data_IF_152595409042
#
_entry.id   IF_152595409042
#
_cell.length_a   1.000
_cell.length_b   1.000
_cell.length_c   1.000
_cell.angle_alpha   90.00
_cell.angle_beta   90.00
_cell.angle_gamma   90.00
#
_symmetry.space_group_name_H-M   'P 1'
#
loop_
_entity.id
_entity.type
_entity.pdbx_description
1 polymer ?
#
# COMPACT_ATOMS: atom_id res chain seq x y z
N UNK A 1 -1.64 -3.53 -12.28
CA UNK A 1 -2.63 -4.21 -10.94
C UNK A 1 -4.08 -3.84 -11.33
N UNK A 2 -4.24 -2.57 -11.16
CA UNK A 2 -5.75 -1.90 -11.35
C UNK A 2 -6.56 -3.04 -12.64
N UNK A 3 -5.93 -3.05 -13.46
CA UNK A 3 -6.78 -3.09 -14.79
C UNK A 3 -6.67 -4.42 -14.66
N UNK A 4 -6.01 -5.80 -14.57
CA UNK A 4 -6.14 -6.79 -13.92
C UNK A 4 -6.95 -7.24 -12.82
N UNK A 5 -7.26 -6.90 -11.88
CA UNK A 5 -7.86 -6.65 -10.72
C UNK A 5 -9.34 -5.95 -11.45
N UNK A 6 -9.62 -5.19 -12.34
CA UNK A 6 -11.14 -4.74 -12.86
C UNK A 6 -11.29 -5.34 -14.19
N UNK A 7 -10.53 -6.78 -14.90
CA UNK A 7 -11.17 -7.59 -15.71
C UNK A 7 -11.49 -8.42 -15.04
N UNK A 8 -10.67 -9.26 -14.10
CA UNK A 8 -11.14 -10.22 -13.20
C UNK A 8 -12.51 -10.14 -12.57
N UNK A 9 -12.79 -8.78 -11.84
CA UNK A 9 -13.69 -8.66 -11.11
C UNK A 9 -15.27 -8.20 -12.03
N UNK A 10 -15.08 -8.25 -13.53
CA UNK A 10 -15.64 -7.83 -14.80
C UNK A 10 -16.23 -9.33 -14.81
N UNK A 11 -15.26 -9.55 -15.56
CA UNK A 11 -15.63 -11.08 -15.90
C UNK A 11 -16.33 -12.29 -14.76
N UNK A 12 -16.19 -12.01 -13.69
CA UNK A 12 -17.18 -12.63 -12.25
C UNK A 12 -17.99 -12.11 -12.46
N UNK A 13 -18.44 -11.09 -12.48
CA UNK A 13 -19.91 -10.14 -12.59
C UNK A 13 -20.50 -10.21 -13.90
N UNK A 14 -19.98 -10.40 -15.21
CA UNK A 14 -20.94 -11.47 -15.99
C UNK A 14 -20.75 -12.31 -15.59
N UNK A 15 -20.19 -13.34 -15.16
CA UNK A 15 -20.34 -14.95 -15.04
C UNK A 15 -21.85 -14.92 -13.97
N UNK A 16 -22.49 -13.84 -13.24
CA UNK A 16 -23.24 -13.92 -12.31
C UNK A 16 -24.58 -14.13 -12.68
N UNK A 17 -24.47 -13.35 -14.50
CA UNK A 17 -25.44 -13.26 -14.93
C UNK A 17 -26.75 -12.11 -14.33
N UNK A 18 -28.04 -11.64 -14.78
CA UNK A 18 -28.79 -10.76 -14.62
C UNK A 18 -28.73 -9.67 -15.56
N UNK A 19 -30.12 -9.14 -15.44
CA UNK A 19 -30.02 -7.99 -17.24
C UNK A 19 -29.24 -6.77 -16.84
N UNK A 20 -28.51 -6.68 -15.71
CA UNK A 20 -27.37 -5.55 -15.83
C UNK A 20 -25.93 -6.34 -15.53
N UNK A 21 -25.96 -7.55 -15.72
CA UNK A 21 -24.57 -8.14 -15.36
C UNK A 21 -23.67 -7.73 -16.54
N UNK A 22 -23.99 -7.05 -17.84
CA UNK A 22 -23.26 -6.55 -18.60
C UNK A 22 -22.70 -5.06 -18.34
N UNK A 23 -23.81 -4.49 -18.00
CA UNK A 23 -23.28 -2.87 -17.64
C UNK A 23 -22.61 -2.51 -16.40
N UNK A 24 -22.82 -3.90 -15.27
CA UNK A 24 -21.94 -3.79 -14.41
C UNK A 24 -20.24 -4.58 -14.63
N UNK A 25 -20.65 -5.79 -15.18
CA UNK A 25 -19.11 -6.13 -15.95
C UNK A 25 -18.15 -5.09 -16.59
N UNK A 26 -18.95 -4.19 -17.57
CA UNK A 26 -17.98 -3.15 -18.69
C UNK A 26 -17.92 -2.31 -17.21
N UNK A 27 -18.67 -1.67 -16.55
CA UNK A 27 -18.48 -0.12 -15.86
C UNK A 27 -17.20 -0.50 -14.54
N UNK A 28 -17.04 -2.13 -13.88
CA UNK A 28 -16.10 -2.74 -13.14
C UNK A 28 -14.92 -2.65 -13.91
N UNK A 29 -14.31 -3.23 -15.65
CA UNK A 29 -13.50 -3.35 -15.84
C UNK A 29 -12.68 -2.06 -16.25
N UNK A 30 -14.17 -1.03 -16.57
CA UNK A 30 -13.70 0.61 -16.67
C UNK A 30 -13.06 1.54 -15.14
N UNK A 31 -13.37 1.01 -14.57
CA UNK A 31 -13.07 1.54 -13.01
C UNK A 31 -12.24 1.01 -12.72
N UNK A 32 -11.96 -0.30 -13.08
CA UNK A 32 -10.24 -0.96 -13.06
C UNK A 32 -8.91 -0.13 -13.94
N UNK A 33 -9.28 0.32 -15.23
CA UNK A 33 -8.67 0.78 -16.05
C UNK A 33 -8.68 2.42 -15.60
N UNK A 34 -10.07 3.22 -15.11
CA UNK A 34 -9.45 4.50 -14.95
C UNK A 34 -8.69 4.56 -13.29
N UNK A 35 -8.68 3.61 -11.93
CA UNK A 35 -7.62 3.76 -11.04
C UNK A 35 -6.45 2.85 -11.50
N UNK A 36 -6.36 2.23 -12.33
CA UNK A 36 -4.31 1.90 -12.70
C UNK A 36 -4.35 3.34 -13.53
N UNK A 37 -4.25 3.65 -14.30
CA UNK A 37 -4.15 5.12 -15.21
C UNK A 37 -4.10 6.42 -14.11
N UNK A 38 -4.97 6.49 -13.14
CA UNK A 38 -4.62 7.44 -12.14
C UNK A 38 -3.53 7.17 -11.05
N UNK A 39 -4.04 5.70 -10.64
CA UNK A 39 -2.36 5.28 -9.80
C UNK A 39 -1.13 5.34 -10.59
N UNK A 40 -1.08 5.11 -11.88
CA UNK A 40 0.48 5.69 -12.20
C UNK A 40 0.41 7.39 -12.51
N UNK A 41 -0.27 8.16 -12.61
CA UNK A 41 -0.06 9.59 -12.68
C UNK A 41 0.18 10.08 -11.15
N UNK A 42 -0.53 9.61 -9.53
CA UNK A 42 -0.07 9.89 -8.74
C UNK A 42 0.69 9.31 -8.10
N UNK A 43 1.14 8.47 -8.48
CA UNK A 43 2.44 7.91 -7.76
C UNK A 43 3.84 8.63 -7.83
N UNK A 44 3.43 9.51 -9.08
CA UNK A 44 4.62 10.62 -9.48
C UNK A 44 4.56 11.48 -8.62
N UNK A 45 3.30 12.23 -8.11
CA UNK A 45 3.40 13.01 -7.56
C UNK A 45 3.22 13.35 -5.81
N UNK A 46 3.33 11.77 -4.89
CA UNK A 46 3.33 11.67 -3.56
C UNK A 46 2.27 12.64 -2.61
N UNK A 47 1.22 13.16 -3.41
CA UNK A 47 0.36 13.47 -2.59
C UNK A 47 -0.93 13.10 -2.66
N UNK A 48 -1.61 11.93 -2.13
CA UNK A 48 -2.46 11.42 -2.02
C UNK A 48 -3.35 12.40 -0.86
N UNK A 49 -4.38 12.97 -1.34
CA UNK A 49 -5.86 13.68 -0.69
C UNK A 49 -6.94 12.79 -0.59
N UNK A 50 -7.54 12.63 0.19
CA UNK A 50 -8.57 11.74 0.95
C UNK A 50 -9.36 12.37 -0.29
N UNK A 51 -10.29 13.44 0.06
CA UNK A 51 -11.11 14.39 -1.23
C UNK A 51 -11.17 13.58 -2.73
N UNK A 52 -10.00 13.67 -3.00
CA UNK A 52 -9.42 13.58 -4.32
C UNK A 52 -10.07 12.04 -4.48
N UNK A 53 -9.70 11.16 -3.63
CA UNK A 53 -10.33 9.35 -3.82
C UNK A 53 -11.42 9.03 -4.19
N UNK A 54 -12.20 10.10 -2.85
CA UNK A 54 -14.07 10.37 -3.06
C UNK A 54 -14.69 10.78 -3.69
N UNK A 55 -13.94 11.52 -4.33
CA UNK A 55 -14.33 12.22 -5.71
C UNK A 55 -14.16 11.24 -6.80
N UNK A 56 -12.83 10.75 -7.11
CA UNK A 56 -12.72 9.61 -8.20
C UNK A 56 -13.93 8.22 -8.02
N UNK A 57 -13.84 7.94 -6.64
CA UNK A 57 -15.35 6.97 -6.22
C UNK A 57 -16.24 7.29 -6.48
N UNK A 58 -16.88 8.41 -6.15
CA UNK A 58 -18.52 8.49 -7.02
C UNK A 58 -18.91 9.30 -7.97
N UNK A 59 -17.35 9.07 -8.66
CA UNK A 59 -17.63 9.71 -10.17
C UNK A 59 -17.51 8.11 -10.90
N UNK A 60 -16.78 7.45 -10.48
CA UNK A 60 -17.24 5.45 -11.01
C UNK A 60 -18.15 5.21 -10.70
N UNK A 61 -19.14 5.33 -10.02
CA UNK A 61 -20.73 4.91 -9.12
C UNK A 61 -21.17 5.32 -10.63
N UNK A 62 -21.21 7.43 -10.19
CA UNK A 62 -22.06 7.44 -11.28
C UNK A 62 -22.25 6.66 -12.81
N UNK A 63 -20.97 6.73 -13.34
CA UNK A 63 -20.60 6.27 -14.34
C UNK A 63 -21.28 4.48 -14.53
N UNK A 64 -21.19 4.24 -13.50
CA UNK A 64 -21.65 2.87 -13.60
C UNK A 64 -23.28 2.63 -13.68
N UNK A 65 -24.33 3.56 -12.94
CA UNK A 65 -25.45 3.89 -13.37
C UNK A 65 -25.83 4.42 -14.29
N UNK A 66 -24.94 5.28 -14.87
CA UNK A 66 -25.21 5.74 -16.67
C UNK A 66 -25.28 4.65 -17.34
N UNK A 67 -24.39 3.60 -17.51
CA UNK A 67 -23.85 2.44 -18.28
C UNK A 67 -25.04 1.77 -17.74
N UNK A 68 -25.43 1.55 -16.75
CA UNK A 68 -27.12 0.57 -16.30
C UNK A 68 -27.92 0.83 -17.48
N UNK A 69 -27.90 2.52 -16.84
CA UNK A 69 -29.14 3.28 -17.87
C UNK A 69 -28.98 3.39 -19.83
N UNK A 70 -28.11 3.03 -20.08
CA UNK A 70 -27.31 3.23 -21.40
C UNK A 70 -27.65 1.53 -22.20
N UNK A 71 -27.01 0.21 -21.18
CA UNK A 71 -27.12 -1.08 -21.81
C UNK A 71 -28.01 -1.74 -21.15
N UNK A 72 -28.94 -1.45 -20.09
CA UNK A 72 -29.77 -2.71 -19.49
C UNK A 72 -31.10 -2.38 -20.18
N UNK A 73 -31.87 -3.40 -20.25
CA UNK A 73 -33.23 -3.16 -20.94
C UNK A 73 -33.96 -3.97 -20.06
N UNK A 74 -35.37 -3.73 -20.19
CA UNK A 74 -36.13 -2.60 -20.87
C UNK A 74 -35.54 -1.20 -19.64
N UNK A 75 -35.55 -0.46 -20.46
CA UNK A 75 -35.21 0.97 -19.58
C UNK A 75 -35.78 0.99 -18.18
N UNK A 76 -37.20 1.19 -18.24
CA UNK A 76 -38.01 0.98 -17.08
C UNK A 76 -37.39 -0.06 -15.78
N UNK A 77 -37.21 -0.70 -15.78
CA UNK A 77 -36.65 -1.91 -15.07
C UNK A 77 -35.33 -1.42 -14.68
N UNK A 78 -34.35 -0.80 -15.69
CA UNK A 78 -33.24 -0.13 -15.59
C UNK A 78 -33.16 0.83 -14.35
N UNK A 79 -34.63 1.97 -14.98
CA UNK A 79 -34.67 3.10 -14.18
C UNK A 79 -34.95 2.79 -12.72
N UNK A 80 -36.07 1.64 -12.69
CA UNK A 80 -36.33 1.30 -11.27
C UNK A 80 -35.51 1.03 -10.38
N UNK A 81 -34.31 -0.02 -10.92
CA UNK A 81 -32.98 -0.85 -10.38
C UNK A 81 -31.99 0.16 -9.79
N UNK A 82 -31.82 1.62 -10.97
CA UNK A 82 -31.47 2.40 -10.35
C UNK A 82 -31.51 3.57 -9.22
N UNK A 83 -33.22 4.04 -9.28
CA UNK A 83 -33.63 4.70 -8.32
C UNK A 83 -33.24 3.80 -6.72
N UNK A 84 -33.42 2.39 -7.02
CA UNK A 84 -33.24 1.40 -6.05
C UNK A 84 -32.20 1.87 -5.00
N UNK A 85 -30.61 1.70 -6.08
CA UNK A 85 -29.80 1.29 -5.51
C UNK A 85 -28.48 2.00 -5.67
N UNK A 86 -28.97 3.34 -6.21
CA UNK A 86 -28.17 4.16 -6.85
C UNK A 86 -27.57 4.94 -5.01
N UNK A 87 -28.28 5.39 -3.95
CA UNK A 87 -28.24 5.97 -2.81
C UNK A 87 -27.24 4.93 -1.76
N UNK A 88 -27.68 3.94 -2.07
CA UNK A 88 -26.76 2.65 -0.71
C UNK A 88 -25.53 1.95 -0.99
N UNK A 89 -25.01 1.99 -3.12
CA UNK A 89 -24.09 2.14 -3.28
C UNK A 89 -22.98 2.73 -3.15
N UNK A 90 -23.22 4.13 -3.51
CA UNK A 90 -22.72 5.53 -3.55
C UNK A 90 -22.50 5.68 -1.77
N UNK A 91 -23.05 5.27 -1.22
CA UNK A 91 -22.74 5.38 0.27
C UNK A 91 -21.94 4.14 0.89
N UNK A 92 -22.19 3.07 0.66
CA UNK A 92 -21.32 1.88 0.80
C UNK A 92 -20.22 1.93 -0.16
N UNK A 93 -20.03 2.59 -0.90
CA UNK A 93 -18.80 2.64 -1.65
C UNK A 93 -18.00 3.75 -1.39
N UNK A 94 -18.43 4.75 -0.88
CA UNK A 94 -17.19 5.72 -0.76
C UNK A 94 -17.00 5.29 0.89
N UNK A 95 -17.97 4.58 1.83
CA UNK A 95 -17.46 4.14 2.84
C UNK A 95 -15.99 3.02 3.03
N UNK A 96 -16.77 1.93 1.99
CA UNK A 96 -15.32 1.31 1.81
C UNK A 96 -13.99 1.69 1.71
N UNK A 97 -14.17 2.44 0.65
CA UNK A 97 -13.09 3.56 -0.05
C UNK A 97 -12.23 3.79 0.71
N UNK A 98 -13.26 4.63 1.52
CA UNK A 98 -12.79 5.33 3.08
C UNK A 98 -12.01 4.84 3.73
N UNK A 99 -12.56 3.52 4.25
CA UNK A 99 -12.08 2.56 5.13
C UNK A 99 -10.46 2.11 4.93
N UNK A 100 -10.73 1.81 3.16
CA UNK A 100 -9.48 1.04 2.98
C UNK A 100 -8.55 1.95 2.39
N UNK A 101 -8.57 3.14 2.40
CA UNK A 101 -7.48 4.24 2.35
C UNK A 101 -7.17 4.79 4.02
N UNK A 102 -7.84 4.73 5.01
CA UNK A 102 -7.37 4.50 6.28
C UNK A 102 -6.27 3.64 6.53
N UNK A 103 -6.61 2.42 6.15
CA UNK A 103 -5.99 0.86 6.49
C UNK A 103 -4.35 1.22 5.89
N UNK A 104 -4.59 1.68 4.48
CA UNK A 104 -3.40 1.80 3.94
C UNK A 104 -2.74 2.93 4.46
N UNK A 105 -2.98 3.94 4.68
CA UNK A 105 -2.60 5.30 5.30
C UNK A 105 -1.54 4.78 6.82
N UNK A 106 -2.42 4.04 7.50
CA UNK A 106 -2.13 3.28 8.77
C UNK A 106 -1.02 2.53 8.40
N UNK A 107 -0.78 1.39 7.71
CA UNK A 107 0.29 0.62 7.31
C UNK A 107 1.16 1.29 6.71
N UNK A 108 1.30 2.59 5.91
CA UNK A 108 2.28 3.51 5.47
C UNK A 108 3.37 4.16 6.42
N UNK A 109 2.39 4.28 7.68
CA UNK A 109 3.27 5.50 8.97
C UNK A 109 3.56 4.56 9.39
N UNK A 110 3.15 3.15 9.76
CA UNK A 110 3.96 1.77 10.78
C UNK A 110 5.10 1.83 9.73
N UNK A 111 5.19 1.36 8.70
CA UNK A 111 6.57 1.05 7.76
C UNK A 111 7.34 2.17 7.95
N UNK A 112 7.12 3.54 7.85
CA UNK A 112 7.80 4.36 8.10
C UNK A 112 8.75 4.42 9.16
N UNK A 113 7.42 4.34 10.31
CA UNK A 113 8.04 4.30 12.34
C UNK A 113 9.25 3.66 12.31
N UNK A 114 8.69 2.22 11.58
CA UNK A 114 9.89 0.93 11.74
C UNK A 114 11.00 1.74 11.21
N UNK A 115 11.09 1.99 9.50
CA UNK A 115 12.56 2.37 9.04
C UNK A 115 13.52 3.61 10.16
N UNK A 116 12.72 4.24 10.47
CA UNK A 116 12.82 5.59 11.42
C UNK A 116 13.39 5.21 12.76
N UNK A 117 12.88 3.84 12.73
CA UNK A 117 13.61 3.09 14.49
C UNK A 117 15.15 2.64 14.01
N UNK A 118 14.73 1.69 12.80
CA UNK A 118 16.04 0.92 12.52
C UNK A 118 17.29 1.94 11.85
N UNK A 119 17.42 3.13 11.60
CA UNK A 119 17.88 4.01 11.40
C UNK A 119 18.23 4.52 12.07
N UNK A 120 17.32 5.17 13.81
CA UNK A 120 18.19 5.43 14.59
C UNK A 120 19.05 4.30 15.73
N UNK A 121 18.70 3.39 15.56
CA UNK A 121 19.29 2.02 15.68
C UNK A 121 20.93 1.76 15.59
N UNK A 122 20.42 2.20 14.30
CA UNK A 122 21.95 2.22 12.94
C UNK A 122 23.23 2.87 13.88
N UNK A 123 22.27 4.54 13.74
CA UNK A 123 22.94 5.52 14.10
C UNK A 123 23.37 5.62 15.29
N UNK A 124 22.96 5.10 16.51
CA UNK A 124 23.26 5.11 18.02
C UNK A 124 24.08 3.81 17.96
N UNK A 125 24.64 2.79 17.13
CA UNK A 125 25.45 1.72 17.10
C UNK A 125 26.82 2.47 16.70
N UNK A 126 26.58 3.38 15.33
CA UNK A 126 27.60 3.62 15.12
C UNK A 126 28.64 4.81 15.48
N UNK A 127 27.38 5.60 16.44
CA UNK A 127 27.97 6.49 17.40
C UNK A 127 28.84 5.92 18.74
N UNK A 128 28.36 4.68 19.33
CA UNK A 128 28.70 4.23 20.14
C UNK A 128 30.18 3.67 19.75
N UNK A 129 30.05 2.91 18.46
CA UNK A 129 31.26 2.12 18.09
C UNK A 129 32.24 3.07 17.34
N UNK A 130 31.98 3.88 17.29
CA UNK A 130 33.08 5.73 16.23
C UNK A 130 33.89 6.18 17.72
N UNK A 131 33.84 5.99 18.71
CA UNK A 131 34.66 6.70 19.59
C UNK A 131 35.73 5.62 20.11
N UNK A 132 35.16 4.31 19.81
CA UNK A 132 36.61 2.89 20.05
C UNK A 132 37.42 3.24 18.90
N UNK A 133 36.71 2.89 17.41
CA UNK A 133 37.29 2.76 16.43
C UNK A 133 38.42 4.29 15.84
N UNK A 134 38.31 5.54 17.08
CA UNK A 134 38.87 6.49 16.70
C UNK A 134 40.56 6.36 17.54
N UNK A 135 40.70 5.74 18.59
CA UNK A 135 41.64 5.11 19.19
C UNK A 135 42.62 4.07 18.41
N UNK A 136 42.10 3.76 17.11
CA UNK A 136 42.96 3.02 16.42
C UNK A 136 42.11 1.29 16.43
N UNK A 137 42.51 0.71 15.02
CA UNK A 137 42.00 -0.93 15.22
C UNK A 137 43.00 -1.55 15.87
N UNK A 138 42.92 -1.61 17.68
CA UNK A 138 43.49 -2.39 18.30
C UNK A 138 43.05 -4.19 18.73
N UNK A 139 43.09 -4.82 18.85
CA UNK A 139 42.65 -5.99 19.82
C UNK A 139 41.47 -5.53 21.00
N UNK A 140 41.97 -4.30 21.74
CA UNK A 140 40.90 -3.73 22.98
C UNK A 140 39.89 -2.85 22.22
N UNK A 141 40.11 -2.56 21.59
CA UNK A 141 38.78 -1.20 20.71
C UNK A 141 38.21 -2.44 20.11
N UNK A 142 38.44 -3.74 19.28
CA UNK A 142 37.63 -4.21 18.65
C UNK A 142 36.95 -5.49 19.37
N UNK A 143 37.31 -5.81 20.81
CA UNK A 143 36.64 -6.43 21.28
C UNK A 143 34.99 -5.80 22.32
N UNK A 144 35.76 -4.19 22.64
CA UNK A 144 34.73 -3.60 23.13
C UNK A 144 33.20 -2.90 22.17
N UNK A 145 33.84 -2.74 20.76
CA UNK A 145 33.29 -2.46 19.66
C UNK A 145 32.21 -3.77 19.35
N UNK A 146 32.79 -5.37 19.63
CA UNK A 146 31.95 -6.48 19.48
C UNK A 146 31.31 -6.42 20.44
N UNK A 147 31.52 -6.39 21.77
CA UNK A 147 30.79 -6.76 22.63
C UNK A 147 29.66 -5.73 22.70
N UNK A 148 29.47 -4.34 22.11
CA UNK A 148 28.55 -3.52 22.16
C UNK A 148 27.35 -3.92 21.11
N UNK A 149 28.34 -4.17 19.79
CA UNK A 149 27.05 -5.29 18.70
C UNK A 149 26.71 -6.38 19.32
N UNK A 150 26.86 -6.83 20.05
CA UNK A 150 26.25 -8.25 20.54
C UNK A 150 25.28 -7.82 21.23
N UNK A 151 25.78 -7.22 22.04
CA UNK A 151 24.67 -6.26 22.82
C UNK A 151 23.32 -5.71 22.59
N UNK A 152 23.55 -5.02 21.31
CA UNK A 152 22.55 -3.71 20.75
C UNK A 152 21.62 -4.98 19.40
N UNK A 153 22.40 -5.82 19.32
CA UNK A 153 21.80 -6.53 17.98
C UNK A 153 21.45 -7.70 18.56
N UNK A 154 21.44 -8.55 19.52
CA UNK A 154 21.05 -9.58 19.91
C UNK A 154 21.20 -10.98 19.36
N UNK A 155 22.75 -10.57 18.93
CA UNK A 155 22.67 -11.52 17.61
C UNK A 155 24.43 -13.04 18.59
N UNK A 156 24.12 -14.08 18.60
CA UNK A 156 24.46 -14.96 19.52
C UNK A 156 26.00 -14.92 19.34
N UNK A 157 26.67 -14.32 18.12
CA UNK A 157 27.81 -13.93 17.86
C UNK A 157 28.29 -12.85 17.48
N UNK A 158 29.96 -12.44 17.90
CA UNK A 158 30.45 -11.26 17.13
C UNK A 158 31.67 -11.24 16.93
N UNK A 159 32.15 -11.89 15.40
CA UNK A 159 33.33 -11.25 14.80
C UNK A 159 34.14 -10.72 14.23
N UNK A 160 34.98 -9.74 14.70
CA UNK A 160 35.74 -8.74 13.44
C UNK A 160 37.17 -8.93 13.23
N UNK A 161 37.15 -9.00 12.25
CA UNK A 161 38.81 -9.51 10.71
C UNK A 161 39.37 -8.29 10.52
N UNK A 162 40.54 -8.74 10.78
CA UNK A 162 41.04 -7.70 9.51
C UNK A 162 41.34 -8.93 7.87
N UNK A 163 42.40 -8.09 7.19
CA UNK A 163 42.96 -9.01 6.13
C UNK A 163 43.85 -10.08 6.98
N UNK A 164 44.40 -10.22 8.05
CA UNK A 164 45.22 -10.94 8.39
C UNK A 164 44.77 -12.11 9.61
N UNK A 165 43.59 -11.64 9.68
CA UNK A 165 42.65 -12.97 10.39
C UNK A 165 41.79 -12.25 11.20
N UNK A 166 41.60 -13.10 12.25
CA UNK A 166 40.06 -12.86 13.14
C UNK A 166 41.52 -12.06 14.30
N UNK A 167 40.72 -11.03 14.38
CA UNK A 167 41.30 -9.46 15.82
C UNK A 167 40.44 -9.75 16.83
N UNK A 168 38.93 -10.28 16.57
CA UNK A 168 38.43 -10.76 18.18
C UNK A 168 37.24 -11.10 17.94
N UNK A 169 36.66 -12.14 19.00
CA UNK A 169 35.27 -12.37 18.59
C UNK A 169 34.73 -12.50 20.14
N UNK A 170 33.34 -12.46 20.29
CA UNK A 170 32.51 -12.16 21.63
C UNK A 170 31.53 -13.53 21.52
#
# INVERSE_FOLDING_TARGET
VGLGAGVIAGVHRLMLGGFSAVACGISTILAGLIAGLLGRKYRIHRTFSYSHVLWIGISVELLQMALILLIAKPFEEAWALVQVIALPMIFMNAFGLFMFCLIIKMAVLEEERTKADQIHDALQIAQLTLEHFRQGLNEKSCKKVAEILRERTGVAAVAITDRNGILTHV
#
